data_IF_139928311332
#
_entry.id   IF_139928311332
#
_cell.length_a   1.000
_cell.length_b   1.000
_cell.length_c   1.000
_cell.angle_alpha   90.00
_cell.angle_beta   90.00
_cell.angle_gamma   90.00
#
_symmetry.space_group_name_H-M   'P 1'
#
loop_
_entity.id
_entity.type
_entity.pdbx_description
1 polymer ?
#
# COMPACT_ATOMS: atom_id res chain seq x y z
N UNK A 1 18.42 29.91 21.03
CA UNK A 1 19.42 30.91 20.05
C UNK A 1 19.22 31.67 19.00
N UNK A 2 17.79 31.07 18.28
CA UNK A 2 17.33 31.44 16.87
C UNK A 2 15.50 31.51 16.86
N UNK A 3 15.36 32.49 18.26
CA UNK A 3 13.76 32.11 18.45
C UNK A 3 12.75 32.54 16.89
N UNK A 4 13.49 33.79 16.05
CA UNK A 4 12.39 33.95 15.04
C UNK A 4 12.30 32.43 14.02
N UNK A 5 13.86 31.69 14.00
CA UNK A 5 13.90 30.79 13.30
C UNK A 5 12.54 30.01 13.70
N UNK A 6 12.58 29.60 15.35
CA UNK A 6 11.85 28.48 15.96
C UNK A 6 10.37 28.78 15.76
N UNK A 7 9.86 30.17 15.69
CA UNK A 7 8.75 30.70 15.43
C UNK A 7 8.39 30.24 13.75
N UNK A 8 9.17 30.73 13.07
CA UNK A 8 9.07 30.40 11.59
C UNK A 8 8.36 28.87 11.28
N UNK A 9 9.10 28.26 11.94
CA UNK A 9 9.42 27.07 11.09
C UNK A 9 8.07 26.56 12.57
N UNK A 10 7.68 26.48 13.55
CA UNK A 10 6.31 26.34 14.04
C UNK A 10 4.91 26.59 13.13
N UNK A 11 5.44 27.89 12.79
CA UNK A 11 3.99 28.98 11.65
C UNK A 11 4.14 28.16 10.65
N UNK A 12 5.24 27.25 10.41
CA UNK A 12 5.44 26.39 8.63
C UNK A 12 4.69 25.56 9.05
N UNK A 13 4.78 24.71 10.06
CA UNK A 13 4.04 23.59 10.49
C UNK A 13 2.63 23.07 10.39
N UNK A 14 2.40 24.27 11.37
CA UNK A 14 0.93 24.68 11.60
C UNK A 14 -0.03 24.86 10.22
N UNK A 15 0.59 25.57 9.17
CA UNK A 15 -0.20 25.65 8.12
C UNK A 15 -0.20 24.59 7.55
N UNK A 16 1.16 23.66 7.43
CA UNK A 16 1.19 22.06 6.48
C UNK A 16 -0.17 21.84 7.07
N UNK A 17 0.11 21.60 8.71
CA UNK A 17 -1.34 20.40 9.51
C UNK A 17 -2.23 21.24 8.87
N UNK A 18 -2.58 22.26 8.69
CA UNK A 18 -4.09 23.35 8.59
C UNK A 18 -4.77 22.77 7.06
N UNK A 19 -3.47 23.15 6.21
CA UNK A 19 -3.86 22.48 4.80
C UNK A 19 -3.45 21.07 4.25
N UNK A 20 -3.18 19.90 5.04
CA UNK A 20 -3.15 18.60 4.76
C UNK A 20 -4.63 17.91 4.01
N UNK A 21 -4.29 17.43 3.03
CA UNK A 21 -5.95 16.89 2.39
C UNK A 21 -6.25 15.95 3.51
N UNK A 22 -5.51 15.22 4.31
CA UNK A 22 -5.87 13.98 4.86
C UNK A 22 -4.94 14.06 6.39
N UNK A 23 -5.40 13.79 7.28
CA UNK A 23 -4.47 13.45 8.94
C UNK A 23 -4.35 11.48 9.04
N UNK A 24 -3.08 11.57 9.26
CA UNK A 24 -2.15 10.24 9.78
C UNK A 24 -3.08 9.58 10.67
N UNK A 25 -2.48 8.19 11.30
CA UNK A 25 -3.38 7.74 12.44
C UNK A 25 -2.54 6.57 12.66
N UNK A 26 -1.50 6.40 13.55
CA UNK A 26 -0.79 5.25 14.40
C UNK A 26 -2.18 4.17 13.59
N UNK A 27 -1.19 3.18 13.42
CA UNK A 27 -1.75 1.60 12.92
C UNK A 27 -1.49 0.89 14.24
N UNK A 28 -2.28 -0.23 14.72
CA UNK A 28 -2.55 -0.91 15.62
C UNK A 28 -0.13 -1.76 15.60
N UNK A 29 -0.11 -1.34 17.02
CA UNK A 29 1.32 -1.93 17.22
C UNK A 29 1.80 -3.04 17.03
N UNK A 30 0.41 -3.88 16.68
CA UNK A 30 0.83 -5.60 16.54
C UNK A 30 1.80 -5.95 14.97
N UNK A 31 1.06 -4.93 14.14
CA UNK A 31 1.75 -4.86 12.91
C UNK A 31 3.11 -4.37 12.52
N UNK A 32 3.86 -3.05 12.64
CA UNK A 32 4.62 -2.53 12.51
C UNK A 32 4.78 -1.01 13.38
N UNK A 33 5.81 -1.08 14.55
CA UNK A 33 5.54 0.42 14.87
C UNK A 33 6.43 1.43 14.33
N UNK A 34 5.16 2.69 13.81
CA UNK A 34 5.60 3.90 13.20
C UNK A 34 4.92 3.50 11.72
N UNK A 35 4.35 2.62 11.44
CA UNK A 35 3.23 2.97 10.04
C UNK A 35 1.82 2.99 10.76
N UNK A 36 1.81 4.14 9.71
CA UNK A 36 1.00 4.93 10.08
C UNK A 36 -0.54 4.59 8.90
N UNK A 37 -1.69 5.10 9.11
CA UNK A 37 -2.55 5.01 8.07
C UNK A 37 -2.74 5.89 7.70
N UNK A 38 -2.67 6.20 5.92
CA UNK A 38 -2.28 7.27 5.10
C UNK A 38 -1.08 8.06 5.03
N UNK A 39 -0.32 7.51 5.94
CA UNK A 39 1.59 7.88 5.89
C UNK A 39 1.70 7.22 4.80
N UNK A 40 2.48 8.45 3.93
CA UNK A 40 3.35 8.16 2.64
C UNK A 40 4.53 7.54 2.73
N UNK A 41 4.96 6.56 2.17
CA UNK A 41 6.49 5.79 2.07
C UNK A 41 6.79 5.43 0.89
N UNK A 42 8.51 5.49 0.93
CA UNK A 42 9.02 4.87 -0.28
C UNK A 42 8.90 3.32 0.78
N UNK A 43 9.02 2.24 -0.95
CA UNK A 43 8.72 0.93 -0.37
C UNK A 43 10.38 0.26 0.47
N UNK A 44 10.97 1.07 0.38
CA UNK A 44 12.53 0.99 1.46
C UNK A 44 11.55 1.19 2.90
N UNK A 45 11.08 2.07 3.13
CA UNK A 45 10.83 2.37 4.51
C UNK A 45 10.26 1.58 5.53
N UNK A 46 8.69 1.33 4.01
CA UNK A 46 8.21 -0.09 4.82
C UNK A 46 8.90 -1.26 4.62
N UNK A 47 9.60 -1.87 4.13
CA UNK A 47 10.54 -2.98 4.27
C UNK A 47 11.58 -2.29 5.57
N UNK A 48 11.87 -1.05 6.01
CA UNK A 48 12.80 -0.80 6.75
C UNK A 48 11.96 -1.38 8.13
N UNK A 49 10.58 -0.50 8.62
CA UNK A 49 9.54 -0.82 9.59
C UNK A 49 8.99 -1.95 9.90
N UNK A 50 9.74 -2.91 9.05
CA UNK A 50 8.95 -4.41 9.18
C UNK A 50 10.34 -5.18 9.23
N UNK A 51 11.30 -4.32 9.05
CA UNK A 51 12.70 -4.87 9.83
C UNK A 51 13.65 -6.05 8.62
N UNK A 52 12.92 -5.79 7.45
CA UNK A 52 13.45 -6.53 5.94
C UNK A 52 14.76 -5.84 5.37
N UNK A 53 14.91 -4.58 6.15
CA UNK A 53 15.97 -3.90 5.27
C UNK A 53 16.21 -3.26 6.41
N UNK A 54 17.99 -2.71 6.51
CA UNK A 54 18.81 -2.06 6.78
C UNK A 54 19.40 -1.05 5.88
N UNK A 55 20.51 0.20 6.44
CA UNK A 55 20.97 0.82 5.72
C UNK A 55 22.36 0.27 5.58
N UNK A 56 22.89 -0.86 5.33
CA UNK A 56 23.68 -1.77 5.10
C UNK A 56 23.19 -2.93 4.15
N UNK A 57 22.01 -3.18 4.23
CA UNK A 57 21.49 -4.44 3.22
C UNK A 57 20.05 -3.76 2.84
N UNK A 58 19.71 -4.21 1.60
CA UNK A 58 18.53 -3.56 0.89
C UNK A 58 17.86 -5.03 0.53
N UNK A 59 16.63 -5.14 0.59
CA UNK A 59 15.68 -6.24 0.82
C UNK A 59 15.51 -6.62 -0.79
N UNK A 60 16.00 -7.77 -0.59
CA UNK A 60 15.64 -8.47 -2.16
C UNK A 60 14.49 -8.89 -2.33
N UNK A 61 14.19 -8.45 -3.43
CA UNK A 61 12.66 -9.02 -3.93
C UNK A 61 11.94 -8.36 -3.94
N UNK A 62 11.50 -7.28 -3.90
CA UNK A 62 11.41 -5.76 -3.81
C UNK A 62 10.43 -5.40 -5.07
N UNK A 63 10.63 -5.90 -5.83
CA UNK A 63 9.70 -6.03 -7.38
C UNK A 63 8.69 -6.49 -7.64
N UNK A 64 8.18 -7.14 -6.48
CA UNK A 64 6.91 -8.30 -6.36
C UNK A 64 5.53 -6.73 -5.94
N UNK A 65 4.69 -6.55 -6.32
CA UNK A 65 3.25 -6.13 -6.26
C UNK A 65 2.91 -7.08 -4.52
N UNK A 66 3.32 -8.02 -4.48
CA UNK A 66 2.73 -8.54 -3.52
C UNK A 66 4.10 -9.68 -2.80
N UNK A 67 4.25 -8.89 -1.25
CA UNK A 67 5.43 -9.34 -0.43
C UNK A 67 4.71 -9.91 1.00
N UNK A 68 5.36 -10.95 1.42
CA UNK A 68 4.67 -11.71 2.72
C UNK A 68 5.90 -12.15 3.93
N UNK A 69 5.37 -11.51 4.39
CA UNK A 69 5.99 -11.57 6.17
C UNK A 69 5.50 -12.72 7.24
N UNK A 70 6.08 -13.57 6.75
CA UNK A 70 5.60 -14.98 7.54
C UNK A 70 5.61 -14.86 8.99
N UNK A 71 6.63 -14.89 9.20
CA UNK A 71 6.72 -14.55 10.79
C UNK A 71 5.82 -13.23 12.04
N UNK A 72 5.72 -12.57 10.61
CA UNK A 72 4.20 -11.06 11.56
C UNK A 72 2.66 -11.89 10.72
N UNK A 73 2.50 -12.98 9.84
CA UNK A 73 1.33 -13.13 9.58
C UNK A 73 0.88 -11.98 8.51
N UNK A 74 1.80 -11.52 8.23
CA UNK A 74 1.74 -9.96 7.10
C UNK A 74 1.71 -10.41 5.92
N UNK A 75 1.11 -9.62 5.10
CA UNK A 75 0.96 -9.31 3.61
C UNK A 75 1.54 -7.95 2.99
N UNK A 76 2.12 -7.85 2.38
CA UNK A 76 2.36 -6.37 1.89
C UNK A 76 1.74 -6.10 0.75
N UNK A 77 0.57 -5.09 0.04
CA UNK A 77 0.19 -5.05 -1.45
C UNK A 77 0.95 -3.82 -1.72
N UNK A 78 1.25 -3.90 -2.55
CA UNK A 78 2.21 -2.70 -3.17
C UNK A 78 1.58 -2.11 -4.65
N UNK A 79 0.34 -1.13 -4.97
CA UNK A 79 -0.59 -1.19 -6.28
C UNK A 79 -0.05 0.22 -6.48
N UNK A 80 0.50 0.33 -8.21
CA UNK A 80 -0.16 1.21 -8.69
C UNK A 80 -0.70 1.14 -9.40
N UNK A 81 -1.80 2.49 -9.45
CA UNK A 81 -3.14 2.74 -10.07
C UNK A 81 -3.21 2.33 -11.61
N UNK A 82 -2.31 4.05 -11.63
CA UNK A 82 -2.00 4.14 -13.26
C UNK A 82 -0.75 3.17 -13.90
N UNK A 83 -1.04 2.24 -15.00
CA UNK A 83 -0.26 1.82 -15.37
C UNK A 83 0.20 2.17 -16.69
N UNK A 84 1.46 2.54 -17.01
CA UNK A 84 2.17 3.29 -18.52
C UNK A 84 2.89 1.60 -18.97
N UNK A 85 2.40 1.46 -20.07
CA UNK A 85 3.25 0.82 -21.17
C UNK A 85 4.63 0.82 -21.10
N UNK A 86 5.07 2.18 -21.03
CA UNK A 86 6.61 2.11 -20.37
C UNK A 86 6.88 1.61 -19.14
N UNK A 87 6.11 1.50 -18.16
CA UNK A 87 6.74 1.03 -16.93
C UNK A 87 6.56 -0.35 -16.41
N UNK A 88 5.09 -1.17 -17.10
CA UNK A 88 4.72 -2.35 -16.55
C UNK A 88 4.61 -3.16 -18.14
N UNK A 89 5.14 -4.44 -18.22
CA UNK A 89 4.91 -4.91 -19.64
C UNK A 89 3.70 -5.52 -19.99
N UNK A 90 2.99 -5.56 -20.80
CA UNK A 90 1.70 -6.39 -20.88
C UNK A 90 1.25 -7.34 -20.04
N UNK A 91 1.73 -8.29 -19.78
CA UNK A 91 1.83 -9.06 -18.27
C UNK A 91 1.37 -8.81 -17.19
N UNK A 92 1.52 -7.57 -16.55
CA UNK A 92 2.06 -7.00 -15.66
C UNK A 92 0.89 -5.99 -15.19
N UNK A 93 0.18 -5.72 -15.95
CA UNK A 93 -0.96 -4.05 -16.52
C UNK A 93 -1.78 -4.66 -15.49
N UNK A 94 -1.96 -5.23 -14.47
CA UNK A 94 -2.99 -5.62 -13.47
C UNK A 94 -4.43 -4.71 -13.46
N UNK A 95 -5.38 -5.05 -13.29
CA UNK A 95 -6.44 -3.99 -13.12
C UNK A 95 -6.92 -3.91 -11.88
N UNK A 96 -5.96 -2.38 -11.35
CA UNK A 96 -6.38 -2.51 -9.68
C UNK A 96 -6.94 -1.75 -10.10
N UNK A 97 -7.93 -0.92 -9.12
CA UNK A 97 -9.18 0.10 -8.66
C UNK A 97 -9.63 0.09 -7.59
N UNK A 98 -10.41 1.54 -7.08
CA UNK A 98 -11.18 1.07 -6.28
C UNK A 98 -12.54 1.55 -6.77
N UNK A 99 -13.51 0.64 -5.58
CA UNK A 99 -15.11 0.27 -6.50
C UNK A 99 -15.49 1.23 -5.72
N UNK A 100 -15.09 1.43 -4.32
CA UNK A 100 -16.32 2.68 -3.43
C UNK A 100 -14.89 3.30 -2.53
N UNK A 101 -15.13 4.09 -1.62
CA UNK A 101 -14.34 4.00 -0.51
C UNK A 101 -13.51 3.42 0.59
N UNK A 102 -14.68 2.28 0.60
CA UNK A 102 -14.39 1.20 1.01
C UNK A 102 -14.36 -0.21 0.60
N UNK A 103 -13.66 -0.06 -0.80
CA UNK A 103 -14.14 -1.80 -1.64
C UNK A 103 -13.10 -1.36 -2.49
N UNK A 104 -12.02 -2.23 -2.51
CA UNK A 104 -10.95 -2.30 -3.80
C UNK A 104 -10.86 -3.70 -4.33
N UNK A 105 -10.33 -3.98 -5.97
CA UNK A 105 -10.55 -4.35 -6.88
C UNK A 105 -9.13 -4.43 -6.73
N UNK A 106 -8.83 -5.84 -7.06
CA UNK A 106 -6.87 -6.41 -7.29
C UNK A 106 -7.09 -7.44 -8.13
N UNK A 107 -6.14 -7.39 -8.52
CA UNK A 107 -5.56 -8.53 -9.25
C UNK A 107 -4.22 -9.11 -9.00
N UNK A 108 -4.42 -10.98 -8.78
CA UNK A 108 -3.07 -11.35 -8.19
C UNK A 108 -1.98 -11.60 -8.90
N UNK A 109 -0.82 -11.93 -8.88
CA UNK A 109 0.31 -12.71 -10.02
C UNK A 109 -0.52 -13.55 -10.90
N UNK A 110 -0.12 -13.37 -12.04
CA UNK A 110 -0.66 -14.37 -13.03
C UNK A 110 -0.48 -16.05 -12.50
N UNK A 111 0.46 -16.43 -11.91
CA UNK A 111 0.51 -17.83 -11.41
C UNK A 111 -0.38 -18.22 -10.20
N UNK A 112 -1.14 -17.59 -9.76
CA UNK A 112 -2.12 -17.39 -8.44
C UNK A 112 -3.33 -18.03 -9.32
N UNK A 113 -3.93 -19.14 -8.38
CA UNK A 113 -5.03 -19.42 -8.38
C UNK A 113 -5.79 -20.14 -6.95
N UNK A 114 -7.02 -20.36 -6.81
CA UNK A 114 -7.92 -20.95 -5.68
C UNK A 114 -7.05 -22.29 -5.02
N UNK A 115 -6.30 -22.61 -5.86
CA UNK A 115 -5.87 -24.24 -5.69
C UNK A 115 -4.53 -24.65 -4.99
N UNK A 116 -3.70 -23.22 -5.22
CA UNK A 116 -2.18 -22.47 -4.81
C UNK A 116 -2.28 -22.05 -3.81
N UNK A 117 -1.01 -21.12 -4.42
CA UNK A 117 -0.31 -19.79 -2.98
C UNK A 117 -1.63 -18.98 -3.22
N UNK A 118 -2.39 -18.80 -4.46
CA UNK A 118 -3.59 -18.00 -4.02
C UNK A 118 -4.32 -18.39 -3.15
N UNK A 119 -4.89 -19.67 -2.30
CA UNK A 119 -5.30 -20.19 -1.36
C UNK A 119 -5.47 -19.12 -0.31
N UNK A 120 -4.17 -18.78 0.07
CA UNK A 120 -4.26 -17.72 1.64
C UNK A 120 -4.70 -16.66 1.37
N UNK A 121 -4.67 -15.62 -0.22
CA UNK A 121 -5.64 -15.12 0.74
C UNK A 121 -7.24 -15.45 0.50
N UNK A 122 -7.80 -15.91 0.10
CA UNK A 122 -8.98 -16.27 0.08
C UNK A 122 -9.84 -17.43 1.79
N UNK A 123 -8.57 -17.83 2.27
CA UNK A 123 -8.14 -18.56 3.51
C UNK A 123 -8.12 -17.15 4.35
N UNK A 124 -7.80 -16.26 4.50
CA UNK A 124 -7.59 -15.23 5.30
C UNK A 124 -8.57 -14.88 6.34
N UNK A 125 -10.01 -14.79 6.10
CA UNK A 125 -11.03 -15.22 7.75
C UNK A 125 -10.75 -15.96 8.61
N UNK A 126 -10.12 -17.54 7.97
CA UNK A 126 -9.47 -18.38 9.14
C UNK A 126 -8.26 -18.77 9.39
N UNK A 127 -7.56 -18.13 8.74
CA UNK A 127 -5.81 -17.95 8.88
C UNK A 127 -5.01 -16.35 9.75
N UNK A 128 -6.15 -16.00 9.99
CA UNK A 128 -5.63 -14.32 10.82
C UNK A 128 -4.48 -13.89 9.91
N UNK A 129 -4.38 -14.12 8.65
CA UNK A 129 -3.50 -13.15 7.96
C UNK A 129 -3.93 -11.89 7.78
N UNK A 130 -2.91 -11.06 8.02
CA UNK A 130 -2.89 -9.53 7.61
C UNK A 130 -2.68 -9.29 6.74
N UNK A 131 -3.41 -8.07 5.93
CA UNK A 131 -3.03 -7.60 4.89
C UNK A 131 -3.19 -5.91 4.13
N UNK A 132 -2.00 -5.71 4.35
CA UNK A 132 -1.99 -4.54 4.37
C UNK A 132 -1.81 -3.71 2.98
N UNK A 133 -2.63 -3.02 2.06
CA UNK A 133 -2.79 -1.86 0.87
C UNK A 133 -1.72 -0.47 0.85
N UNK A 134 -1.26 -0.96 0.32
CA UNK A 134 -0.77 0.49 -0.13
C UNK A 134 -0.43 0.76 -1.44
N UNK A 135 -0.95 1.90 -1.66
CA UNK A 135 -1.49 2.28 -3.29
C UNK A 135 -0.35 3.65 -4.09
N UNK A 136 -0.28 4.11 -4.90
CA UNK A 136 0.09 4.99 -5.36
C UNK A 136 -0.57 5.15 -6.76
N UNK A 137 -0.76 6.58 -7.27
CA UNK A 137 -0.93 6.86 -8.72
C UNK A 137 -0.09 6.40 -9.49
N UNK A 138 1.14 6.92 -9.99
CA UNK A 138 1.72 6.83 -10.73
C UNK A 138 3.03 6.08 -10.45
N UNK A 139 3.74 5.55 -11.38
CA UNK A 139 5.06 5.07 -10.82
C UNK A 139 6.18 5.92 -10.72
N UNK A 140 6.00 7.19 -11.15
CA UNK A 140 6.83 8.03 -11.16
C UNK A 140 5.95 9.26 -11.31
N UNK A 141 6.76 10.31 -10.99
CA UNK A 141 6.13 11.75 -10.92
C UNK A 141 6.96 12.28 -12.78
N UNK A 142 6.80 13.70 -12.56
CA UNK A 142 6.79 14.21 -13.99
C UNK A 142 8.48 14.44 -13.87
N UNK A 143 9.19 14.81 -12.89
CA UNK A 143 10.70 14.40 -13.02
C UNK A 143 11.43 13.30 -13.10
N UNK A 144 10.62 12.28 -12.88
CA UNK A 144 10.90 10.82 -13.05
C UNK A 144 11.77 10.44 -11.94
N UNK A 145 11.01 10.85 -10.77
CA UNK A 145 11.71 9.94 -9.65
C UNK A 145 10.70 9.08 -9.46
N UNK A 146 10.67 8.53 -8.53
CA UNK A 146 9.93 7.45 -7.65
C UNK A 146 8.57 7.69 -7.07
N UNK A 147 7.70 7.90 -6.90
CA UNK A 147 6.37 7.97 -6.60
C UNK A 147 6.59 7.04 -4.89
N UNK A 148 6.42 7.60 -3.90
CA UNK A 148 6.23 7.42 -2.81
C UNK A 148 4.55 6.30 -2.58
N UNK A 149 4.49 5.38 -1.62
CA UNK A 149 3.20 4.85 -1.84
C UNK A 149 2.62 5.69 -0.15
N UNK A 150 0.72 5.62 -0.17
CA UNK A 150 0.01 6.19 0.52
C UNK A 150 -0.23 4.19 1.18
N UNK A 151 0.10 4.35 2.48
CA UNK A 151 -1.20 3.05 3.81
C UNK A 151 -2.54 3.39 3.58
N UNK A 152 -3.25 2.69 2.87
CA UNK A 152 -4.24 2.28 2.89
C UNK A 152 -5.05 1.73 4.12
N UNK A 153 -4.27 1.38 4.91
CA UNK A 153 -4.35 0.31 6.23
C UNK A 153 -4.67 -1.00 6.07
N UNK A 154 -5.23 -1.86 6.71
CA UNK A 154 -5.87 -3.09 6.43
C UNK A 154 -7.10 -3.62 5.87
N UNK A 155 -7.09 -4.35 4.89
CA UNK A 155 -7.87 -4.96 4.13
C UNK A 155 -8.09 -6.46 4.17
N UNK A 156 -9.49 -6.77 4.29
CA UNK A 156 -10.48 -8.16 4.23
C UNK A 156 -10.82 -8.83 2.88
N UNK A 157 -10.42 -10.11 2.98
CA UNK A 157 -10.84 -10.82 2.19
C UNK A 157 -12.75 -10.72 1.45
N UNK A 158 -13.17 -10.37 0.59
CA UNK A 158 -14.78 -10.40 0.53
C UNK A 158 -15.05 -11.36 -0.50
N UNK A 159 -14.60 -11.50 -1.84
CA UNK A 159 -15.05 -12.76 -2.45
C UNK A 159 -13.80 -12.97 -3.51
N UNK A 160 -13.74 -13.73 -4.40
CA UNK A 160 -12.27 -13.94 -5.29
C UNK A 160 -13.28 -14.47 -6.86
N UNK A 161 -13.07 -14.60 -8.12
CA UNK A 161 -13.70 -15.50 -8.93
C UNK A 161 -11.73 -15.05 -9.96
N UNK A 162 -12.29 -16.47 -10.59
CA UNK A 162 -10.98 -16.11 -11.97
C UNK A 162 -9.56 -17.26 -11.28
N UNK A 163 -8.84 -17.57 -11.93
CA UNK A 163 -7.65 -18.02 -11.87
C UNK A 163 -6.54 -17.45 -12.75
N UNK A 164 -5.20 -16.72 -12.45
CA UNK A 164 -4.20 -17.25 -13.18
C UNK A 164 -4.41 -15.71 -14.37
N UNK A 165 -4.82 -14.52 -13.78
CA UNK A 165 -4.74 -14.18 -12.31
C UNK A 165 -6.19 -14.33 -11.42
N UNK A 166 -6.01 -14.45 -10.56
CA UNK A 166 -7.32 -14.15 -9.28
C UNK A 166 -7.72 -12.80 -9.46
N UNK A 167 -8.86 -12.61 -9.40
CA UNK A 167 -9.72 -11.15 -9.06
C UNK A 167 -9.91 -11.29 -7.85
N UNK A 168 -9.54 -10.21 -7.20
CA UNK A 168 -10.18 -10.53 -5.41
C UNK A 168 -10.68 -8.84 -4.88
N UNK A 169 -11.81 -9.02 -4.46
CA UNK A 169 -12.94 -7.73 -3.85
C UNK A 169 -11.80 -7.75 -2.65
N UNK A 170 -11.69 -6.82 -1.97
CA UNK A 170 -10.94 -6.71 -0.41
C UNK A 170 -11.88 -5.21 0.42
N UNK A 171 -12.48 -5.26 0.99
CA UNK A 171 -12.72 -4.53 2.11
C UNK A 171 -11.76 -3.83 3.42
N UNK A 172 -11.57 -2.32 2.63
CA UNK A 172 -11.08 -1.55 3.63
C UNK A 172 -11.65 -1.29 5.12
N UNK A 173 -10.64 -1.76 6.31
CA UNK A 173 -11.12 -1.18 7.43
C UNK A 173 -11.48 -0.05 7.70
N UNK A 174 -10.69 1.18 6.79
CA UNK A 174 -10.89 2.22 6.67
C UNK A 174 -11.37 3.13 5.29
N UNK A 175 -12.19 4.14 4.85
CA UNK A 175 -12.25 4.72 3.90
C UNK A 175 -11.03 5.19 2.95
N UNK A 176 -10.82 4.69 1.64
CA UNK A 176 -9.67 5.10 1.12
C UNK A 176 -9.41 6.80 1.23
N UNK A 177 -8.44 7.08 1.01
CA UNK A 177 -8.15 8.75 0.52
C UNK A 177 -8.63 9.29 -1.11
N UNK A 178 -9.81 10.28 -0.76
CA UNK A 178 -10.72 10.45 -1.96
C UNK A 178 -9.80 10.73 -3.21
N UNK A 179 -8.92 11.48 -3.24
CA UNK A 179 -8.10 11.20 -4.61
C UNK A 179 -7.43 10.09 -5.32
N UNK A 180 -7.50 8.99 -4.74
CA UNK A 180 -7.74 7.55 -5.27
C UNK A 180 -9.21 7.05 -5.89
N UNK A 181 -10.03 7.47 -5.12
CA UNK A 181 -11.53 7.61 -5.76
C UNK A 181 -11.55 8.14 -7.34
N UNK A 182 -12.14 7.49 -8.32
CA UNK A 182 -12.11 7.89 -9.23
C UNK A 182 -13.46 8.40 -9.41
N UNK A 183 -14.25 9.72 -9.50
CA UNK A 183 -15.59 9.73 -10.19
C UNK A 183 -15.81 8.82 -11.01
N UNK A 184 -16.81 7.83 -11.00
CA UNK A 184 -17.22 7.14 -11.98
C UNK A 184 -18.42 8.18 -12.82
#
# INVERSE_FOLDING_TARGET
>A
RYPLFKQEMIEMMDYLQENLDFKTYPMDAGISAGLELYGCYTKEEIFALFGRQTADKKMQGAASGAFSIEEKNVELFFVTLNKSEKDFSPTTQYNDYFISENRFHWQSQNSMSHTNNGARYVNQPSNGRRFILFVREDKKDGFGNTCPYYCMGLVDYVKSHGNFPMNIEWQLEKPAIAKFIKAV
#
